data_IF_012511303183
#
_entry.id   IF_012511303183
#
_cell.length_a   1.000
_cell.length_b   1.000
_cell.length_c   1.000
_cell.angle_alpha   90.00
_cell.angle_beta   90.00
_cell.angle_gamma   90.00
#
_symmetry.space_group_name_H-M   'P 1'
#
loop_
_entity.id
_entity.type
_entity.pdbx_description
1 polymer ?
#
# COMPACT_ATOMS: atom_id res chain seq x y z
N UNK A 1 7.93 9.55 -3.29
CA UNK A 1 7.97 8.55 -3.68
C UNK A 1 6.74 7.19 -2.85
N UNK A 2 5.76 6.81 -3.75
CA UNK A 2 4.60 6.67 -3.04
C UNK A 2 4.65 5.15 -2.52
N UNK A 3 4.27 5.46 -1.07
CA UNK A 3 4.35 4.07 -0.30
C UNK A 3 3.65 2.86 -0.97
N UNK A 4 3.00 2.83 -1.81
CA UNK A 4 1.92 1.66 -2.68
C UNK A 4 2.97 0.85 -3.28
N UNK A 5 4.05 1.49 -3.79
CA UNK A 5 5.16 0.40 -4.56
C UNK A 5 5.49 -1.11 -3.52
N UNK A 6 5.68 -0.49 -2.23
CA UNK A 6 5.94 -1.05 -1.23
C UNK A 6 4.85 -2.27 -1.36
N UNK A 7 4.00 -2.32 -1.67
CA UNK A 7 2.87 -3.51 -1.73
C UNK A 7 2.54 -4.22 -3.20
N UNK A 8 3.78 -3.50 -4.39
CA UNK A 8 3.13 -4.31 -5.60
C UNK A 8 4.36 -5.69 -5.47
N UNK A 9 5.01 -6.23 -4.93
CA UNK A 9 5.60 -7.38 -4.80
C UNK A 9 5.05 -8.69 -4.27
N UNK A 10 3.79 -8.19 -3.13
CA UNK A 10 2.89 -9.19 -2.29
C UNK A 10 1.76 -9.08 -3.33
N UNK A 11 1.49 -7.97 -4.04
CA UNK A 11 -0.47 -8.10 -4.36
C UNK A 11 -0.52 -7.66 -6.07
N UNK A 12 0.56 -7.30 -6.32
CA UNK A 12 0.83 -7.38 -8.05
C UNK A 12 0.80 -6.14 -8.28
N UNK A 13 1.50 -5.31 -9.16
CA UNK A 13 1.21 -3.68 -9.49
C UNK A 13 -0.25 -3.17 -9.82
N UNK A 14 -1.06 -4.17 -9.87
CA UNK A 14 -2.46 -3.53 -10.49
C UNK A 14 -3.11 -3.53 -9.50
N UNK A 15 -3.38 -4.58 -8.28
CA UNK A 15 -3.72 -4.16 -7.14
C UNK A 15 -3.04 -3.06 -5.91
N UNK A 16 -2.38 -2.73 -6.44
CA UNK A 16 -1.60 -1.82 -5.79
C UNK A 16 -2.22 -0.08 -6.08
N UNK A 17 -1.81 -0.37 -7.42
CA UNK A 17 -2.46 1.19 -8.31
C UNK A 17 -4.00 1.05 -7.69
N UNK A 18 -4.68 0.21 -8.11
CA UNK A 18 -6.12 0.70 -7.35
C UNK A 18 -6.05 1.09 -5.85
N UNK A 19 -5.11 0.84 -5.21
CA UNK A 19 -5.45 1.23 -3.83
C UNK A 19 -5.02 2.70 -3.57
N UNK A 20 -4.15 2.66 -4.77
CA UNK A 20 -3.81 4.03 -4.49
C UNK A 20 -5.03 4.80 -5.42
N UNK A 21 -5.55 4.90 -6.41
CA UNK A 21 -6.46 5.33 -6.85
C UNK A 21 -7.61 5.62 -6.13
N UNK A 22 -8.43 4.72 -5.81
CA UNK A 22 -9.25 4.59 -4.62
C UNK A 22 -9.00 5.30 -3.41
N UNK A 23 -7.79 5.35 -2.52
CA UNK A 23 -7.24 5.79 -1.57
C UNK A 23 -7.59 7.39 -1.93
N UNK A 24 -6.79 8.15 -3.12
CA UNK A 24 -6.90 8.99 -3.80
C UNK A 24 -7.87 10.14 -4.16
N UNK A 25 -8.99 8.67 -4.73
CA UNK A 25 -10.44 9.44 -4.67
C UNK A 25 -11.83 9.67 -3.87
N UNK A 26 -11.14 8.60 -2.76
CA UNK A 26 -12.33 8.80 -1.30
C UNK A 26 -11.68 9.96 -0.61
N UNK A 27 -10.26 10.29 -0.62
CA UNK A 27 -9.76 10.75 0.29
C UNK A 27 -9.45 9.85 1.62
N UNK A 28 -8.82 8.68 1.42
CA UNK A 28 -8.93 7.90 2.64
C UNK A 28 -7.25 7.71 2.55
N UNK A 29 -7.11 6.76 3.51
CA UNK A 29 -5.61 6.27 3.71
C UNK A 29 -5.05 5.37 3.07
N UNK A 30 -3.60 4.89 1.91
CA UNK A 30 -3.72 3.51 1.82
C UNK A 30 -3.75 2.34 2.67
N UNK A 31 -3.64 2.53 4.05
CA UNK A 31 -3.81 1.62 4.66
C UNK A 31 -5.34 0.74 4.85
N UNK A 32 -6.51 1.74 4.68
CA UNK A 32 -7.79 1.79 5.30
C UNK A 32 -8.20 1.33 3.90
N UNK A 33 -7.54 1.71 2.81
CA UNK A 33 -8.52 0.97 0.97
C UNK A 33 -7.45 -0.53 0.84
N UNK A 34 -6.37 -0.69 1.65
CA UNK A 34 -5.90 -1.95 1.29
C UNK A 34 -6.48 -3.29 2.02
N UNK A 35 -6.93 -2.70 3.19
CA UNK A 35 -7.47 -3.57 4.24
C UNK A 35 -8.90 -3.57 4.00
N UNK A 36 -10.02 -2.66 3.40
CA UNK A 36 -11.32 -2.73 2.78
C UNK A 36 -11.43 -3.30 1.13
N UNK A 37 -10.51 -3.47 0.47
CA UNK A 37 -10.21 -4.03 -0.71
C UNK A 37 -9.68 -5.44 -0.23
N UNK A 38 -9.67 -5.71 1.03
CA UNK A 38 -9.14 -6.95 1.62
C UNK A 38 -7.74 -7.71 0.91
N UNK A 39 -7.15 -6.75 0.64
CA UNK A 39 -6.03 -6.98 -0.44
C UNK A 39 -4.43 -7.65 0.44
N UNK A 40 -4.98 -7.24 1.55
CA UNK A 40 -3.00 -7.08 2.54
C UNK A 40 -4.31 -7.23 4.23
N UNK A 41 -4.06 -7.48 5.45
CA UNK A 41 -4.45 -7.62 6.75
C UNK A 41 -3.64 -6.33 6.89
N UNK A 42 -4.16 -5.70 8.23
CA UNK A 42 -3.43 -4.41 9.04
C UNK A 42 -2.05 -5.05 9.35
N UNK A 43 -1.60 -5.96 9.76
CA UNK A 43 -0.21 -6.49 10.15
C UNK A 43 0.03 -6.63 8.96
N UNK A 44 0.01 -7.51 7.98
CA UNK A 44 0.92 -7.24 6.78
C UNK A 44 0.97 -5.71 6.03
N UNK A 45 -0.17 -5.26 5.96
CA UNK A 45 0.23 -3.54 5.85
C UNK A 45 1.79 -2.95 6.43
N UNK A 46 1.39 -3.15 7.86
CA UNK A 46 2.74 -2.63 8.62
C UNK A 46 3.83 -3.17 8.62
N UNK A 47 4.08 -4.78 8.59
CA UNK A 47 5.23 -5.05 7.89
C UNK A 47 5.59 -4.97 6.71
N UNK A 48 5.15 -4.53 5.16
CA UNK A 48 5.40 -4.20 4.42
C UNK A 48 5.31 -2.79 4.16
N UNK A 49 4.88 -1.58 4.66
CA UNK A 49 4.70 -0.62 4.49
C UNK A 49 6.14 0.08 5.52
N UNK A 50 6.68 0.09 5.68
CA UNK A 50 8.07 0.72 6.79
C UNK A 50 8.42 2.12 5.92
N UNK A 51 7.73 3.43 6.18
CA UNK A 51 8.59 3.94 5.68
C UNK A 51 10.18 4.39 6.32
N UNK A 52 10.34 4.07 7.17
CA UNK A 52 11.95 4.33 7.78
C UNK A 52 12.87 2.89 6.86
N UNK A 53 12.54 2.28 6.06
CA UNK A 53 13.92 1.36 5.09
C UNK A 53 13.33 1.61 3.50
N UNK A 54 12.14 2.59 3.53
CA UNK A 54 12.19 3.30 1.92
C UNK A 54 12.90 4.48 1.82
N UNK A 55 14.09 5.01 2.81
CA UNK A 55 14.53 6.22 2.55
C UNK A 55 15.73 5.95 2.18
N UNK A 56 16.51 4.90 1.56
CA UNK A 56 17.75 4.98 1.38
C UNK A 56 17.46 4.08 0.16
N UNK A 57 18.71 3.82 -1.22
CA UNK A 57 18.43 2.89 -2.05
C UNK A 57 18.28 1.48 -1.38
N UNK A 58 17.44 0.57 -2.79
CA UNK A 58 17.40 -0.28 -2.21
C UNK A 58 18.57 -1.50 -2.86
#
# INVERSE_FOLDING_TARGET
LMLVTALAPKIGYDKAAEIAKTAHKNGTTLREEALRLRYVTGEEFDEIVRPELMIGPA
#
